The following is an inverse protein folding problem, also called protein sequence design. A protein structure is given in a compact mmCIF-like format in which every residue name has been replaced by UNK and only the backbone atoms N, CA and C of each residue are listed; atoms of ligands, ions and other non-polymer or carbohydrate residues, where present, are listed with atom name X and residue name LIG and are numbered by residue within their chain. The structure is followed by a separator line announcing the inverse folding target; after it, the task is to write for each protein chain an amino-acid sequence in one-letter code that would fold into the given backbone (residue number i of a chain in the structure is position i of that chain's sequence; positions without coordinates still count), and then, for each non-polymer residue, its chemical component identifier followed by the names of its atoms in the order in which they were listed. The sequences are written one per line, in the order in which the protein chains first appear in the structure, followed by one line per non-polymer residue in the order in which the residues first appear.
data_IF_394263128564
#
_entry.id   IF_394263128564
#
_cell.length_a   1.000
_cell.length_b   1.000
_cell.length_c   1.000
_cell.angle_alpha   90.00
_cell.angle_beta   90.00
_cell.angle_gamma   90.00
#
_symmetry.space_group_name_H-M   'P 1'
#
loop_
_entity.id
_entity.type
_entity.pdbx_description
1 polymer ?
#
# COMPACT_ATOMS: atom_id res chain seq x y z
N UNK A 1 18.17 14.91 -9.75
CA UNK A 1 16.95 15.08 -9.10
C UNK A 1 16.30 13.56 -8.99
N UNK A 2 15.73 13.81 -8.10
CA UNK A 2 15.08 12.70 -7.34
C UNK A 2 14.38 11.94 -8.43
N UNK A 3 14.92 10.71 -8.57
CA UNK A 3 14.11 9.06 -9.51
C UNK A 3 13.01 8.70 -8.72
N UNK A 4 11.69 8.52 -9.56
CA UNK A 4 10.69 8.08 -8.35
C UNK A 4 10.48 6.95 -8.49
N UNK A 5 10.01 6.05 -7.15
CA UNK A 5 9.74 5.01 -7.03
C UNK A 5 8.65 4.49 -6.42
N UNK A 6 7.62 3.44 -7.00
CA UNK A 6 6.42 3.05 -7.03
C UNK A 6 6.45 1.80 -6.32
N UNK A 7 5.08 1.60 -5.05
CA UNK A 7 5.33 1.14 -3.75
C UNK A 7 3.88 0.95 -4.48
N UNK A 8 3.59 -0.53 -4.71
CA UNK A 8 2.21 -1.18 -4.63
C UNK A 8 1.44 -1.53 -3.01
N UNK A 9 0.68 -1.02 -2.04
CA UNK A 9 0.34 -0.94 -1.09
C UNK A 9 -1.78 -1.16 -0.99
N UNK A 10 -1.89 -2.03 -1.50
CA UNK A 10 -3.54 -2.08 -1.46
C UNK A 10 -3.99 -2.62 -0.45
N UNK A 11 -4.12 -1.81 1.04
CA UNK A 11 -4.35 -2.39 1.80
C UNK A 11 -6.32 -2.75 1.67
N UNK A 12 -6.49 -4.06 1.82
CA UNK A 12 -8.40 -4.09 2.14
C UNK A 12 -8.75 -4.34 2.96
N UNK A 13 -7.83 -3.37 4.21
CA UNK A 13 -8.18 -3.60 5.82
C UNK A 13 -9.42 -2.47 6.42
N UNK A 14 -8.95 -0.96 5.65
CA UNK A 14 -10.05 -0.66 6.45
C UNK A 14 -11.75 -0.32 5.36
N UNK A 15 -11.74 -0.49 4.22
CA UNK A 15 -12.90 -0.99 3.84
C UNK A 15 -13.22 -2.12 3.35
N UNK A 16 -14.46 -2.76 2.88
CA UNK A 16 -14.70 -4.01 2.28
C UNK A 16 -14.34 -4.03 1.08
N UNK A 17 -13.22 -5.40 0.81
CA UNK A 17 -12.87 -5.35 -0.53
C UNK A 17 -14.17 -5.53 -2.28
N UNK A 18 -13.05 -4.44 -2.54
CA UNK A 18 -14.72 -3.99 -3.75
C UNK A 18 -13.92 -3.92 -5.10
N UNK A 19 -12.62 -4.07 -5.48
CA UNK A 19 -11.87 -3.78 -6.58
C UNK A 19 -10.46 -2.70 -6.22
N UNK A 20 -10.94 -1.70 -4.98
CA UNK A 20 -10.11 -0.57 -5.05
C UNK A 20 -8.12 -1.10 -5.41
N UNK A 21 -8.32 -2.45 -4.58
CA UNK A 21 -7.09 -3.17 -4.09
C UNK A 21 -6.33 -3.66 -5.57
N UNK A 22 -7.52 -3.28 -6.89
CA UNK A 22 -6.38 -3.50 -8.00
C UNK A 22 -6.01 -1.96 -8.61
N UNK A 23 -6.28 -0.79 -8.22
CA UNK A 23 -5.88 -0.11 -8.59
C UNK A 23 -4.22 0.64 -8.80
N UNK A 24 -3.42 -0.43 -8.05
CA UNK A 24 -1.78 -0.73 -8.97
C UNK A 24 -2.09 -1.38 -10.06
N UNK A 25 -2.36 -2.29 -10.04
CA UNK A 25 -2.39 -3.16 -11.40
C UNK A 25 -3.00 -2.02 -12.81
N UNK A 26 -4.35 -1.81 -12.64
CA UNK A 26 -4.90 -0.41 -13.25
C UNK A 26 -4.24 0.01 -13.72
N UNK A 27 -3.42 1.41 -13.00
CA UNK A 27 -2.32 2.05 -13.13
C UNK A 27 -1.45 1.86 -13.74
N UNK A 28 -0.60 0.54 -13.57
CA UNK A 28 0.51 0.39 -14.25
C UNK A 28 -0.17 -0.16 -15.88
N UNK A 29 -0.58 -0.65 -15.87
CA UNK A 29 -1.57 -1.52 -17.80
C UNK A 29 -1.83 0.26 -17.82
N UNK A 30 -2.31 1.37 -17.54
CA UNK A 30 -2.51 2.60 -18.44
C UNK A 30 -0.81 3.41 -18.43
N UNK A 31 -0.06 2.68 -18.06
CA UNK A 31 1.53 3.50 -18.36
C UNK A 31 2.18 4.43 -17.60
N UNK A 32 1.66 4.33 -16.31
CA UNK A 32 2.52 5.12 -15.39
C UNK A 32 3.91 5.01 -14.85
N UNK A 33 4.13 3.85 -14.57
CA UNK A 33 5.17 3.20 -14.32
C UNK A 33 6.56 3.79 -15.59
N UNK A 34 5.83 3.76 -16.75
CA UNK A 34 6.82 4.12 -17.82
C UNK A 34 6.71 6.00 -17.70
N UNK A 35 5.33 6.25 -17.49
CA UNK A 35 5.15 7.73 -17.54
C UNK A 35 6.00 8.26 -17.01
N UNK A 36 6.50 8.18 -15.70
CA UNK A 36 7.12 8.55 -14.28
C UNK A 36 8.81 7.96 -14.40
N UNK A 37 8.90 7.22 -15.63
CA UNK A 37 10.38 6.50 -15.29
C UNK A 37 10.65 6.13 -13.98
N UNK A 38 9.68 5.81 -13.25
CA UNK A 38 9.96 5.57 -11.91
C UNK A 38 10.38 3.78 -11.72
N UNK A 39 11.11 3.37 -10.16
CA UNK A 39 12.03 2.36 -10.70
C UNK A 39 10.61 1.88 -9.25
N UNK A 40 10.35 0.26 -10.58
CA UNK A 40 9.21 -0.55 -9.09
C UNK A 40 9.81 -1.06 -7.82
N UNK A 41 9.37 -0.67 -6.79
CA UNK A 41 9.99 -1.16 -5.69
C UNK A 41 9.64 -1.92 -4.92
N UNK A 42 8.40 -2.44 -5.38
CA UNK A 42 7.73 -3.97 -5.08
C UNK A 42 6.69 -3.36 -4.24
N UNK A 43 5.60 -4.60 -3.88
CA UNK A 43 4.72 -4.61 -3.52
C UNK A 43 4.21 -5.00 -1.54
N UNK A 44 3.65 -4.11 -0.84
CA UNK A 44 2.82 -4.27 0.19
C UNK A 44 1.75 -5.25 0.21
N UNK A 45 1.23 -6.35 0.58
CA UNK A 45 0.01 -7.04 1.10
C UNK A 45 -0.10 -7.04 2.61
N UNK A 46 -1.70 -6.96 2.65
CA UNK A 46 -1.72 -7.30 4.01
C UNK A 46 -1.27 -8.64 4.47
N UNK A 47 -0.74 -9.05 5.74
CA UNK A 47 -0.65 -10.43 6.26
C UNK A 47 -2.04 -11.16 6.49
N UNK A 48 -2.80 -10.78 6.85
CA UNK A 48 -4.19 -10.99 7.25
C UNK A 48 -4.88 -10.69 6.45
N UNK A 49 -6.29 -11.58 5.88
CA UNK A 49 -7.33 -11.39 5.56
C UNK A 49 -8.42 -9.97 5.77
N UNK A 50 -9.24 -9.59 5.20
CA UNK A 50 -10.23 -9.19 6.04
C UNK A 50 -10.65 -9.45 6.75
N UNK A 51 -11.74 -8.63 7.79
CA UNK A 51 -12.25 -9.57 8.99
C UNK A 51 -13.08 -8.25 8.73
N UNK A 52 -14.73 -8.63 8.71
CA UNK A 52 -15.75 -7.60 8.60
C UNK A 52 -16.06 -7.56 9.75
N UNK A 53 -15.78 -8.43 10.96
CA UNK A 53 -16.22 -8.25 12.69
C UNK A 53 -15.14 -7.03 13.27
N UNK A 54 -15.61 -6.22 13.58
CA UNK A 54 -14.92 -4.98 14.32
C UNK A 54 -14.47 -6.09 15.45
N UNK A 55 -13.24 -5.22 15.95
CA UNK A 55 -12.78 -6.32 17.39
C UNK A 55 -13.33 -5.70 18.60
N UNK A 56 -13.71 -6.73 19.62
CA UNK A 56 -14.74 -5.67 20.03
C UNK A 56 -13.82 -5.04 21.53
N UNK A 57 -12.78 -4.53 21.69
CA UNK A 57 -12.48 -3.81 22.83
C UNK A 57 -12.01 -2.39 22.18
N UNK A 58 -11.68 -2.37 20.68
CA UNK A 58 -11.20 -1.41 19.94
C UNK A 58 -12.59 -0.55 18.70
N UNK A 59 -12.82 -1.30 18.60
CA UNK A 59 -14.34 -1.12 18.09
C UNK A 59 -14.06 -1.20 16.60
N UNK A 60 -12.32 -1.36 16.22
CA UNK A 60 -11.84 -1.18 14.57
C UNK A 60 -12.21 -2.06 14.09
N UNK A 61 -11.83 -1.76 12.55
CA UNK A 61 -11.83 -3.28 11.77
C UNK A 61 -10.44 -3.03 11.48
N UNK A 62 -10.02 -4.69 11.80
CA UNK A 62 -8.55 -5.65 11.28
C UNK A 62 -7.33 -4.38 11.81
N UNK A 63 -7.60 -3.70 13.19
CA UNK A 63 -6.88 -2.84 13.44
C UNK A 63 -5.28 -3.43 13.99
N UNK A 64 -5.21 -4.85 14.47
CA UNK A 64 -3.89 -5.34 14.15
C UNK A 64 -3.53 -5.84 12.75
N UNK A 65 -3.92 -6.32 11.87
CA UNK A 65 -3.29 -6.21 10.42
C UNK A 65 -2.87 -4.80 10.42
N UNK A 66 -3.74 -3.94 10.49
CA UNK A 66 -3.64 -2.53 10.05
C UNK A 66 -2.09 -2.12 10.72
N UNK A 67 -2.08 -1.91 12.23
CA UNK A 67 -0.78 -2.14 12.58
C UNK A 67 0.40 -2.79 11.63
N UNK A 68 0.35 -4.08 11.58
CA UNK A 68 1.14 -5.06 10.80
C UNK A 68 1.63 -3.99 9.81
N UNK A 69 0.42 -4.04 8.78
CA UNK A 69 0.90 -3.55 7.19
C UNK A 69 1.38 -2.68 7.48
N UNK A 70 1.03 -1.40 8.23
CA UNK A 70 1.60 -0.19 8.38
C UNK A 70 3.37 -0.11 8.82
N UNK A 71 3.62 -0.91 9.63
CA UNK A 71 4.95 -1.24 9.94
C UNK A 71 6.05 -1.80 8.64
N UNK A 72 5.17 -2.61 8.05
CA UNK A 72 5.75 -3.51 7.00
C UNK A 72 6.40 -1.90 5.86
N UNK A 73 4.99 -1.27 5.22
CA UNK A 73 5.14 -0.22 4.31
C UNK A 73 6.50 0.63 5.24
N UNK A 74 6.04 0.91 6.24
CA UNK A 74 7.27 1.80 6.81
C UNK A 74 8.61 1.59 6.19
N UNK A 75 9.03 -0.10 6.67
CA UNK A 75 10.50 -0.16 6.28
C UNK A 75 10.79 0.08 4.68
N UNK A 76 9.90 -0.12 3.90
CA UNK A 76 9.78 -0.47 2.79
C UNK A 76 10.11 0.99 1.85
N UNK A 77 9.20 2.17 2.94
CA UNK A 77 9.38 3.53 2.45
C UNK A 77 10.76 4.23 2.98
N UNK A 78 11.22 3.68 3.94
CA UNK A 78 12.50 3.81 4.63
C UNK A 78 13.76 3.81 3.58
N UNK A 79 13.58 1.94 3.41
CA UNK A 79 14.47 1.70 2.54
C UNK A 79 14.23 2.52 0.96
N UNK A 80 13.70 3.16 0.78
CA UNK A 80 13.41 4.02 -0.80
C UNK A 80 14.18 5.10 -0.23
N UNK A 81 13.97 5.85 0.67
CA UNK A 81 14.38 7.57 1.18
C UNK A 81 16.01 7.21 1.53
N UNK A 82 16.52 6.12 2.26
CA UNK A 82 17.95 6.51 2.34
C UNK A 82 18.52 6.17 0.95
N UNK A 83 17.76 5.60 -0.15
CA UNK A 83 18.55 4.95 -1.84
C UNK A 83 18.45 7.29 -2.45
N UNK A 84 17.87 7.69 -1.57
CA UNK A 84 17.46 9.15 -1.98
C UNK A 84 16.78 9.17 -3.36
N UNK A 85 15.30 8.41 -3.22
CA UNK A 85 14.43 8.26 -4.51
C UNK A 85 13.01 8.78 -4.07
N UNK A 86 12.22 9.61 -4.60
CA UNK A 86 11.10 10.04 -4.21
C UNK A 86 9.66 8.66 -3.84
N UNK A 87 9.24 8.21 -3.00
CA UNK A 87 8.66 6.75 -2.78
C UNK A 87 7.03 7.48 -3.49
N UNK A 88 6.47 6.82 -4.49
CA UNK A 88 4.72 6.86 -4.56
C UNK A 88 4.53 5.76 -4.25
N UNK A 89 3.62 6.17 -3.08
CA UNK A 89 2.88 4.75 -2.74
C UNK A 89 1.38 4.71 -3.63
N UNK A 90 1.16 3.50 -3.99
CA UNK A 90 0.09 3.54 -4.88
C UNK A 90 -0.97 2.37 -3.75
N UNK A 91 -2.14 3.26 -3.44
CA UNK A 91 -2.56 2.73 -2.17
C UNK A 91 -4.57 2.58 -2.48
N UNK A 92 -4.78 2.16 -1.35
CA UNK A 92 -6.05 2.19 -1.00
C UNK A 92 -6.42 3.22 0.09
N UNK A 93 -7.67 3.24 0.37
CA UNK A 93 -8.51 4.24 1.76
C UNK A 93 -8.33 3.55 2.94
N UNK A 94 -7.92 4.07 3.72
CA UNK A 94 -7.66 4.01 5.40
C UNK A 94 -8.60 4.80 6.03
N UNK A 95 -9.92 4.23 6.14
CA UNK A 95 -11.11 4.86 7.08
C UNK A 95 -11.10 4.63 8.37
#
# INVERSE_FOLDING_TARGET
MPKFAIIDAPSILGLRPTGVEDLPEALKAAGLHEKLGAKYAGRVDPSSPYNPERDSSTLLLNAKAIREFSLVLCRTVSSILSKKLFPIIIGTYLT
#
